data_IF_460793646781
#
_entry.id   IF_460793646781
#
_cell.length_a   1.000
_cell.length_b   1.000
_cell.length_c   1.000
_cell.angle_alpha   90.00
_cell.angle_beta   90.00
_cell.angle_gamma   90.00
#
_symmetry.space_group_name_H-M   'P 1'
#
loop_
_entity.id
_entity.type
_entity.pdbx_description
1 polymer ?
#
# COMPACT_ATOMS: atom_id res chain seq x y z
N UNK A 1 -25.61 -11.08 18.38
CA UNK A 1 -23.73 -11.53 18.43
C UNK A 1 -23.23 -10.87 17.14
N UNK A 2 -23.74 -10.76 16.09
CA UNK A 2 -22.93 -10.20 15.29
C UNK A 2 -22.62 -8.77 15.49
N UNK A 3 -21.33 -8.75 15.45
CA UNK A 3 -20.81 -7.04 15.97
C UNK A 3 -20.64 -7.09 17.69
N UNK A 4 -20.49 -7.77 18.62
CA UNK A 4 -19.58 -8.08 19.48
C UNK A 4 -18.01 -7.96 19.51
N UNK A 5 -17.79 -7.01 20.51
CA UNK A 5 -16.33 -7.68 20.39
C UNK A 5 -16.02 -9.19 21.62
N UNK A 6 -15.26 -10.19 20.90
CA UNK A 6 -14.47 -11.02 21.54
C UNK A 6 -13.65 -10.50 22.57
N UNK A 7 -13.55 -11.09 24.22
CA UNK A 7 -12.30 -10.88 24.76
C UNK A 7 -11.62 -11.71 25.12
N UNK A 8 -12.33 -13.32 25.10
CA UNK A 8 -12.14 -14.24 25.59
C UNK A 8 -12.02 -15.58 24.79
N UNK A 9 -11.34 -16.32 24.54
CA UNK A 9 -11.61 -18.06 23.54
C UNK A 9 -11.02 -19.02 24.78
N UNK A 10 -11.93 -19.53 25.02
CA UNK A 10 -11.83 -20.89 26.20
C UNK A 10 -10.90 -20.07 27.47
N UNK A 11 -11.46 -19.02 28.08
CA UNK A 11 -11.00 -18.71 29.26
C UNK A 11 -9.73 -17.83 28.96
N UNK A 12 -9.15 -17.64 27.80
CA UNK A 12 -7.36 -16.88 27.58
C UNK A 12 -7.99 -15.87 26.64
N UNK A 13 -7.56 -14.62 27.50
CA UNK A 13 -7.50 -13.48 26.85
C UNK A 13 -7.49 -13.31 25.08
N UNK A 14 -7.80 -13.04 24.85
CA UNK A 14 -7.69 -12.60 23.03
C UNK A 14 -6.48 -12.01 22.63
N UNK A 15 -6.02 -11.17 23.25
CA UNK A 15 -4.60 -10.71 22.83
C UNK A 15 -3.66 -11.53 23.28
N UNK A 16 -3.82 -12.47 24.34
CA UNK A 16 -2.87 -13.34 24.23
C UNK A 16 -2.84 -14.33 23.39
N UNK A 17 -4.27 -14.90 23.21
CA UNK A 17 -4.36 -15.66 21.82
C UNK A 17 -3.43 -14.75 20.79
N UNK A 18 -3.78 -14.13 20.05
CA UNK A 18 -3.40 -13.13 19.17
C UNK A 18 -1.59 -13.02 19.17
N UNK A 19 -1.09 -12.85 20.88
CA UNK A 19 0.28 -12.60 20.73
C UNK A 19 1.23 -14.01 20.29
N UNK A 20 0.40 -15.29 20.88
CA UNK A 20 0.85 -16.58 20.24
C UNK A 20 0.31 -16.42 18.92
N UNK A 21 -0.36 -16.08 18.11
CA UNK A 21 -1.09 -16.29 16.68
C UNK A 21 0.24 -15.37 15.76
N UNK A 22 0.43 -14.25 16.42
CA UNK A 22 1.91 -13.84 15.65
C UNK A 22 3.08 -14.20 15.30
N UNK A 23 3.49 -15.37 15.99
CA UNK A 23 4.35 -16.15 15.33
C UNK A 23 4.50 -17.04 14.74
N UNK A 24 3.22 -17.34 14.12
CA UNK A 24 3.15 -17.99 12.68
C UNK A 24 2.89 -16.95 11.63
N UNK A 25 3.11 -15.80 11.78
CA UNK A 25 2.68 -14.68 10.61
C UNK A 25 4.18 -13.72 10.35
N UNK A 26 4.45 -13.69 9.29
CA UNK A 26 5.42 -12.62 9.50
C UNK A 26 4.78 -11.21 8.33
N UNK A 27 5.41 -9.97 8.55
CA UNK A 27 4.83 -9.21 8.10
C UNK A 27 6.24 -7.75 8.57
N UNK A 28 6.48 -6.73 8.29
CA UNK A 28 7.21 -5.52 7.88
C UNK A 28 6.57 -4.85 9.60
N UNK A 29 5.28 -4.90 9.86
CA UNK A 29 4.65 -4.14 11.19
C UNK A 29 3.30 -5.03 11.66
N UNK A 30 3.17 -4.36 13.08
CA UNK A 30 2.18 -5.43 13.38
C UNK A 30 0.79 -5.14 13.23
N UNK A 31 0.62 -3.96 12.12
CA UNK A 31 -1.02 -4.18 12.21
C UNK A 31 -0.69 -5.00 10.43
N UNK A 32 -0.30 -5.23 10.24
CA UNK A 32 -0.47 -6.28 8.72
C UNK A 32 -0.15 -7.87 9.11
N UNK A 33 0.37 -7.90 10.18
CA UNK A 33 0.90 -9.23 11.03
C UNK A 33 -0.26 -9.92 11.75
N UNK A 34 -0.97 -8.72 12.52
CA UNK A 34 -2.00 -8.92 13.19
C UNK A 34 -4.10 -9.11 11.90
N UNK A 35 -3.33 -8.50 10.76
CA UNK A 35 -4.39 -8.56 9.50
C UNK A 35 -4.27 -9.88 8.83
N UNK A 36 -2.78 -10.30 9.36
CA UNK A 36 -2.63 -11.65 8.27
C UNK A 36 -3.16 -12.92 8.79
N UNK A 37 -3.42 -12.68 10.71
CA UNK A 37 -3.47 -13.59 11.29
C UNK A 37 -5.39 -13.87 10.46
N UNK A 38 -5.74 -12.84 10.59
CA UNK A 38 -7.55 -12.05 9.74
C UNK A 38 -7.56 -12.98 9.14
N UNK A 39 -6.71 -12.70 7.78
CA UNK A 39 -6.97 -13.09 6.65
C UNK A 39 -6.19 -14.67 5.93
N UNK A 40 -6.22 -15.07 7.13
CA UNK A 40 -5.58 -16.74 7.17
C UNK A 40 -6.43 -16.93 7.62
N UNK A 41 -7.34 -16.79 8.87
CA UNK A 41 -8.24 -17.06 9.72
C UNK A 41 -7.95 -18.15 10.28
N UNK A 42 -7.03 -17.58 11.25
CA UNK A 42 -6.17 -18.06 12.00
C UNK A 42 -6.63 -18.60 13.22
N UNK A 43 -7.75 -18.12 13.86
CA UNK A 43 -8.58 -18.23 14.95
C UNK A 43 -9.62 -19.54 14.85
N UNK A 44 -10.28 -19.73 13.51
CA UNK A 44 -11.03 -20.64 12.98
C UNK A 44 -10.31 -22.04 12.70
N UNK A 45 -9.09 -22.12 12.60
CA UNK A 45 -8.23 -23.29 12.40
C UNK A 45 -7.60 -24.11 13.88
N UNK A 46 -8.38 -25.00 14.50
CA UNK A 46 -8.39 -25.70 15.38
C UNK A 46 -6.59 -26.34 15.58
N UNK A 47 -5.87 -26.35 14.54
CA UNK A 47 -4.60 -26.91 14.49
C UNK A 47 -3.69 -25.79 14.85
N UNK A 48 -3.69 -24.64 14.74
CA UNK A 48 -3.02 -23.62 15.38
C UNK A 48 -3.48 -23.37 16.63
N UNK A 49 -5.10 -23.16 17.04
CA UNK A 49 -5.64 -23.85 18.31
C UNK A 49 -4.84 -24.34 19.67
N UNK A 50 -4.87 -25.53 19.27
CA UNK A 50 -3.98 -26.39 19.62
C UNK A 50 -2.71 -26.21 19.85
N UNK A 51 -2.03 -25.82 18.99
CA UNK A 51 -0.51 -25.47 18.97
C UNK A 51 0.11 -24.63 20.26
N UNK A 52 -1.07 -23.36 20.15
CA UNK A 52 -0.98 -22.08 20.97
C UNK A 52 -1.97 -22.57 22.67
N UNK A 53 -2.37 -23.78 22.76
CA UNK A 53 -3.05 -23.89 23.97
C UNK A 53 -3.87 -23.43 24.59
N UNK A 54 -5.13 -23.20 23.26
CA UNK A 54 -6.23 -22.62 23.45
C UNK A 54 -7.55 -23.81 23.35
N UNK A 55 -7.09 -25.45 23.01
CA UNK A 55 -7.57 -26.36 22.82
C UNK A 55 -6.90 -27.16 23.08
N UNK A 56 -7.36 -28.43 23.29
CA UNK A 56 -6.59 -29.52 23.93
C UNK A 56 -7.12 -31.07 22.63
N UNK A 57 -7.74 -31.01 22.07
CA UNK A 57 -8.02 -31.60 21.03
C UNK A 57 -8.86 -31.08 19.79
N UNK A 58 -8.98 -31.72 18.44
CA UNK A 58 -9.32 -30.80 17.37
C UNK A 58 -10.83 -30.42 17.68
N UNK A 59 -11.04 -31.79 18.45
CA UNK A 59 -12.70 -31.90 18.71
C UNK A 59 -13.13 -30.95 19.87
N UNK A 60 -12.43 -30.56 20.46
CA UNK A 60 -12.71 -28.98 21.37
C UNK A 60 -13.50 -28.50 20.94
N UNK A 61 -14.74 -27.78 22.10
CA UNK A 61 -15.37 -26.61 21.65
C UNK A 61 -14.86 -25.21 21.88
N UNK A 62 -15.15 -23.98 21.40
CA UNK A 62 -14.71 -22.99 21.69
C UNK A 62 -15.68 -22.24 22.40
N UNK A 63 -15.39 -21.63 23.65
CA UNK A 63 -16.04 -21.04 24.50
C UNK A 63 -15.59 -19.62 23.54
N UNK A 64 -16.56 -18.76 23.49
CA UNK A 64 -16.08 -17.06 22.98
C UNK A 64 -17.17 -16.13 23.68
N UNK A 65 -16.29 -15.58 25.16
CA UNK A 65 -16.59 -14.37 26.14
C UNK A 65 -16.78 -12.92 25.51
N UNK A 66 -17.81 -12.27 25.42
CA UNK A 66 -17.90 -10.82 24.79
C UNK A 66 -17.50 -9.66 25.93
N UNK A 67 -17.83 -8.23 25.30
CA UNK A 67 -17.60 -7.59 26.26
C UNK A 67 -18.78 -7.48 27.03
N UNK A 68 -19.86 -7.83 26.86
CA UNK A 68 -20.98 -7.74 27.88
C UNK A 68 -21.01 -8.57 28.17
N UNK A 69 -20.38 -9.73 28.69
CA UNK A 69 -20.30 -11.30 29.45
C UNK A 69 -21.38 -11.98 28.90
N UNK A 70 -21.80 -11.84 28.22
CA UNK A 70 -22.31 -12.92 27.48
C UNK A 70 -21.52 -13.61 26.62
N UNK A 71 -21.20 -15.39 26.35
CA UNK A 71 -21.22 -16.11 25.48
C UNK A 71 -21.39 -16.72 24.92
N UNK A 72 -20.87 -17.48 24.36
CA UNK A 72 -21.38 -18.88 23.21
C UNK A 72 -20.31 -19.64 22.83
N UNK A 73 -20.89 -21.28 22.98
CA UNK A 73 -20.31 -22.19 22.62
C UNK A 73 -20.52 -22.45 20.62
N UNK A 74 -18.93 -22.55 20.69
CA UNK A 74 -18.63 -23.50 19.02
C UNK A 74 -18.16 -24.77 18.78
N UNK A 75 -18.83 -25.80 18.37
CA UNK A 75 -18.50 -26.85 18.29
C UNK A 75 -17.92 -26.85 16.88
N UNK A 76 -16.38 -27.32 16.48
CA UNK A 76 -15.73 -27.59 15.15
C UNK A 76 -16.74 -28.51 14.54
N UNK A 77 -17.20 -27.61 12.94
CA UNK A 77 -17.87 -28.51 11.87
C UNK A 77 -17.47 -28.09 10.42
N UNK A 78 -17.31 -29.05 9.70
CA UNK A 78 -16.59 -29.00 8.55
C UNK A 78 -17.82 -28.26 7.83
N UNK A 79 -17.46 -26.80 6.67
CA UNK A 79 -17.83 -25.94 6.30
C UNK A 79 -19.34 -26.66 5.25
N UNK A 80 -19.00 -27.53 4.62
CA UNK A 80 -20.39 -28.08 3.72
C UNK A 80 -21.66 -28.78 4.62
N UNK A 81 -21.67 -28.18 6.03
CA UNK A 81 -22.62 -28.75 6.81
C UNK A 81 -23.14 -27.14 7.71
N UNK A 82 -22.80 -25.94 6.64
CA UNK A 82 -23.34 -25.02 7.39
C UNK A 82 -24.23 -24.03 6.80
N UNK A 83 -25.08 -23.32 6.80
CA UNK A 83 -25.70 -22.24 6.30
C UNK A 83 -25.38 -20.98 6.17
N UNK A 84 -24.76 -20.82 5.80
CA UNK A 84 -23.47 -19.23 5.46
C UNK A 84 -24.94 -18.05 5.12
N UNK A 85 -24.91 -17.41 5.99
CA UNK A 85 -25.37 -16.09 5.76
C UNK A 85 -24.78 -14.93 5.41
N UNK A 86 -24.83 -14.46 4.30
CA UNK A 86 -23.91 -13.29 3.39
C UNK A 86 -24.42 -12.28 4.25
N UNK A 87 -24.60 -11.47 4.65
CA UNK A 87 -24.88 -9.94 4.52
C UNK A 87 -24.15 -8.89 4.19
N UNK A 88 -24.78 -8.57 3.04
CA UNK A 88 -24.41 -7.13 2.21
C UNK A 88 -23.96 -6.18 3.21
N UNK A 89 -22.61 -5.45 3.08
CA UNK A 89 -22.14 -4.49 3.61
C UNK A 89 -22.26 -3.03 2.56
N UNK A 90 -22.84 -2.34 2.98
CA UNK A 90 -22.85 -1.27 1.83
C UNK A 90 -21.93 -0.03 1.75
N UNK A 91 -21.31 0.09 0.64
CA UNK A 91 -20.56 1.39 0.69
C UNK A 91 -21.09 2.53 0.19
N UNK A 92 -20.22 3.26 1.54
CA UNK A 92 -20.37 4.65 1.05
C UNK A 92 -20.08 5.51 -0.58
N UNK A 93 -21.16 5.89 -0.43
CA UNK A 93 -21.09 6.21 -2.27
C UNK A 93 -19.64 7.33 -2.94
N UNK A 94 -19.75 8.33 -2.25
CA UNK A 94 -17.80 9.20 -2.57
C UNK A 94 -16.66 8.18 -2.45
N UNK A 95 -16.83 7.42 -1.70
CA UNK A 95 -15.42 6.26 -1.40
C UNK A 95 -15.29 4.85 -2.14
N UNK A 96 -16.90 4.96 -2.82
CA UNK A 96 -16.87 3.68 -3.30
C UNK A 96 -15.95 3.31 -4.22
N UNK A 97 -14.89 1.95 -4.36
CA UNK A 97 -13.91 1.74 -5.29
C UNK A 97 -14.56 1.68 -6.68
N UNK A 98 -13.68 2.50 -7.39
CA UNK A 98 -14.01 2.44 -9.22
C UNK A 98 -13.23 1.22 -9.66
N UNK A 99 -13.47 1.09 -10.61
CA UNK A 99 -12.76 -0.43 -11.65
C UNK A 99 -12.18 0.30 -12.67
N UNK A 100 -11.07 1.50 -12.17
CA UNK A 100 -9.80 2.25 -12.80
C UNK A 100 -9.04 2.55 -11.48
N UNK A 101 -7.50 2.53 -12.63
CA UNK A 101 -6.78 2.64 -11.84
C UNK A 101 -6.76 3.95 -11.21
N UNK A 102 -6.91 4.97 -11.49
CA UNK A 102 -7.21 6.00 -10.85
C UNK A 102 -8.35 6.84 -11.22
N UNK A 103 -8.93 7.79 -10.76
CA UNK A 103 -10.42 8.89 -11.26
C UNK A 103 -10.60 10.04 -10.11
N UNK A 104 -10.74 11.03 -10.27
CA UNK A 104 -11.81 11.86 -9.58
C UNK A 104 -13.09 12.37 -9.81
N UNK A 105 -13.38 12.94 -8.46
CA UNK A 105 -14.43 13.73 -8.68
C UNK A 105 -14.58 15.13 -8.09
N UNK A 106 -15.16 16.38 -8.57
CA UNK A 106 -15.28 17.26 -7.95
C UNK A 106 -16.53 17.60 -7.37
N UNK A 107 -16.68 18.70 -6.31
CA UNK A 107 -18.13 19.11 -5.10
C UNK A 107 -17.61 20.27 -4.86
N UNK A 108 -17.68 20.99 -6.32
CA UNK A 108 -17.77 22.72 -5.81
C UNK A 108 -18.48 23.15 -5.06
N UNK A 109 -19.59 22.88 -4.94
CA UNK A 109 -20.62 23.73 -3.88
C UNK A 109 -20.02 23.01 -2.11
N UNK A 110 -19.34 22.11 -2.13
CA UNK A 110 -18.41 21.66 -0.25
C UNK A 110 -17.34 21.98 -0.36
N UNK A 111 -16.33 22.87 -1.36
CA UNK A 111 -15.20 22.90 -1.36
C UNK A 111 -14.11 21.91 -1.55
N UNK A 112 -14.47 20.73 -1.74
CA UNK A 112 -13.43 19.80 -2.68
C UNK A 112 -13.40 18.94 -3.86
N UNK A 113 -12.49 18.13 -4.09
CA UNK A 113 -12.42 17.30 -4.83
C UNK A 113 -12.16 15.77 -4.07
N UNK A 114 -12.43 14.34 -4.75
CA UNK A 114 -12.61 13.49 -4.16
C UNK A 114 -11.23 12.76 -5.64
N UNK A 115 -10.18 12.27 -5.08
CA UNK A 115 -9.36 11.39 -6.35
C UNK A 115 -8.95 10.23 -5.14
N UNK A 116 -9.46 9.12 -6.33
CA UNK A 116 -9.42 7.34 -6.05
C UNK A 116 -7.68 7.36 -6.60
N UNK A 117 -6.67 6.66 -6.16
CA UNK A 117 -5.48 6.06 -6.93
C UNK A 117 -5.47 5.00 -6.28
N UNK A 118 -6.23 4.05 -7.24
CA UNK A 118 -6.20 2.80 -6.75
C UNK A 118 -4.95 1.78 -7.03
N UNK A 119 -4.28 2.01 -8.01
CA UNK A 119 -2.64 1.67 -8.21
C UNK A 119 -1.94 2.38 -9.22
N UNK A 120 -0.76 2.02 -8.83
CA UNK A 120 0.80 2.68 -9.41
C UNK A 120 1.06 2.30 -10.87
N UNK A 121 -0.39 2.22 -11.78
CA UNK A 121 0.56 1.68 -13.25
C UNK A 121 -0.21 2.34 -14.24
N UNK A 122 0.68 2.67 -15.57
CA UNK A 122 -0.41 3.69 -16.45
C UNK A 122 0.31 2.86 -18.02
N UNK A 123 0.19 3.29 -18.95
CA UNK A 123 0.54 2.81 -20.47
C UNK A 123 2.32 2.34 -19.90
N UNK A 124 2.71 3.77 -19.78
CA UNK A 124 4.17 3.83 -19.95
C UNK A 124 5.01 2.81 -19.40
N UNK A 125 4.40 2.65 -18.35
CA UNK A 125 5.23 2.02 -16.87
C UNK A 125 4.65 0.29 -17.72
N UNK A 126 4.06 0.19 -18.29
CA UNK A 126 3.30 -1.45 -18.77
C UNK A 126 4.45 -1.68 -19.69
N UNK A 127 4.59 -0.84 -20.81
CA UNK A 127 5.26 -1.08 -21.97
C UNK A 127 6.78 -1.13 -21.48
N UNK A 128 7.21 -0.51 -20.32
CA UNK A 128 8.44 -0.82 -19.91
C UNK A 128 8.90 -1.83 -18.90
N UNK A 129 7.84 -2.53 -18.40
CA UNK A 129 7.96 -3.24 -17.72
C UNK A 129 7.92 -4.84 -18.46
N UNK A 130 7.93 -4.67 -19.79
CA UNK A 130 8.57 -5.67 -21.38
C UNK A 130 9.90 -5.79 -21.19
N UNK A 131 10.61 -4.64 -20.98
CA UNK A 131 11.66 -4.40 -20.88
C UNK A 131 12.50 -5.27 -19.83
N UNK A 132 11.72 -5.37 -18.42
CA UNK A 132 12.43 -6.18 -17.33
C UNK A 132 11.83 -7.42 -17.80
N UNK A 133 10.91 -7.65 -17.83
CA UNK A 133 10.49 -9.13 -17.67
C UNK A 133 10.66 -10.04 -18.87
N UNK A 134 10.51 -9.63 -19.88
CA UNK A 134 10.26 -10.39 -21.62
C UNK A 134 12.80 -9.94 -22.08
N UNK A 135 12.39 -11.28 -22.53
CA UNK A 135 13.98 -11.66 -23.19
C UNK A 135 14.47 -10.66 -24.37
N UNK A 136 15.46 -10.44 -25.11
CA UNK A 136 15.61 -8.86 -26.08
C UNK A 136 14.78 -8.90 -26.85
N UNK A 137 15.19 -10.47 -27.60
CA UNK A 137 14.00 -10.54 -29.00
C UNK A 137 13.17 -10.91 -28.88
N UNK A 138 12.42 -11.02 -27.94
CA UNK A 138 10.68 -11.52 -28.02
C UNK A 138 9.95 -9.83 -27.55
N UNK A 139 10.91 -9.18 -27.01
CA UNK A 139 10.09 -7.80 -26.76
C UNK A 139 9.50 -7.02 -27.83
N UNK A 140 9.71 -7.01 -29.12
CA UNK A 140 8.56 -6.33 -30.14
C UNK A 140 7.76 -6.87 -30.14
N UNK A 141 7.76 -8.54 -30.11
CA UNK A 141 6.20 -8.88 -30.26
C UNK A 141 5.54 -8.91 -28.79
N UNK A 142 5.39 -8.82 -27.95
CA UNK A 142 5.85 -8.36 -26.70
C UNK A 142 4.64 -6.82 -26.54
N UNK A 143 5.67 -6.06 -27.02
CA UNK A 143 5.72 -4.85 -27.09
C UNK A 143 4.03 -4.89 -28.37
N UNK A 144 3.99 -5.56 -29.51
CA UNK A 144 2.97 -5.30 -30.47
C UNK A 144 1.75 -5.64 -29.47
N UNK A 145 1.84 -6.79 -29.39
CA UNK A 145 0.50 -7.75 -28.33
C UNK A 145 0.08 -6.85 -26.98
N UNK A 146 0.67 -6.10 -26.29
CA UNK A 146 0.24 -5.06 -25.27
C UNK A 146 0.00 -3.72 -26.15
N UNK A 147 0.47 -3.33 -27.36
CA UNK A 147 -0.38 -1.92 -27.83
C UNK A 147 -1.65 -2.46 -28.48
N UNK A 148 -1.88 -3.43 -29.03
CA UNK A 148 -3.25 -3.98 -29.06
C UNK A 148 -4.32 -4.36 -28.24
N UNK A 149 -3.68 -4.40 -27.13
CA UNK A 149 -4.50 -4.61 -25.65
C UNK A 149 -5.12 -3.63 -25.53
N UNK A 150 -4.37 -2.31 -25.19
CA UNK A 150 -5.03 -0.72 -25.26
C UNK A 150 -6.26 -0.46 -25.61
N UNK A 151 -6.12 -1.07 -27.73
CA UNK A 151 -6.55 -0.42 -28.65
C UNK A 151 -8.71 -1.27 -28.16
N UNK A 152 -8.71 -2.46 -27.69
CA UNK A 152 -9.39 -3.03 -27.15
C UNK A 152 -9.88 -2.22 -25.92
N UNK A 153 -12.25 -2.54 -26.21
CA UNK A 153 -13.13 -2.26 -25.39
C UNK A 153 -13.01 -2.94 -23.56
N UNK A 154 -12.71 -4.50 -24.09
CA UNK A 154 -12.06 -5.41 -22.89
C UNK A 154 -10.62 -5.96 -22.85
N UNK A 155 -9.96 -5.21 -22.57
CA UNK A 155 -8.16 -5.73 -22.87
C UNK A 155 -8.23 -7.27 -22.28
N UNK A 156 -7.18 -7.77 -22.17
CA UNK A 156 -7.10 -9.06 -21.47
C UNK A 156 -7.16 -8.77 -19.69
N UNK A 157 -7.05 -9.94 -18.79
CA UNK A 157 -6.68 -9.74 -17.51
C UNK A 157 -5.61 -8.90 -16.75
N UNK A 158 -4.81 -9.80 -17.97
CA UNK A 158 -3.29 -9.22 -17.87
C UNK A 158 -2.86 -7.68 -17.82
N UNK A 159 -3.59 -6.66 -18.23
CA UNK A 159 -3.70 -5.73 -18.61
C UNK A 159 -5.00 -4.77 -18.19
N UNK A 160 -6.27 -5.27 -17.73
CA UNK A 160 -7.41 -4.54 -17.38
C UNK A 160 -7.71 -4.08 -16.12
N UNK A 161 -6.68 -4.63 -15.15
CA UNK A 161 -6.31 -4.22 -13.64
C UNK A 161 -5.81 -2.73 -13.78
N UNK A 162 -4.59 -2.98 -14.37
CA UNK A 162 -3.64 -1.85 -14.99
C UNK A 162 -3.46 -0.74 -15.27
N UNK A 163 -4.64 -0.63 -16.54
CA UNK A 163 -5.07 0.11 -17.74
C UNK A 163 -6.26 0.57 -17.32
N UNK A 164 -5.69 2.27 -17.35
CA UNK A 164 -6.80 3.09 -17.58
C UNK A 164 -7.47 3.60 -19.41
N UNK A 165 -7.86 3.07 -19.79
CA UNK A 165 -8.32 3.65 -21.67
C UNK A 165 -8.82 4.86 -21.30
N UNK A 166 -9.42 5.67 -20.24
CA UNK A 166 -9.94 7.27 -20.47
C UNK A 166 -8.66 8.11 -20.01
N UNK A 167 -8.08 7.30 -18.88
CA UNK A 167 -6.51 8.52 -18.67
C UNK A 167 -5.34 7.23 -18.51
N UNK A 168 -4.60 7.00 -20.10
CA UNK A 168 -4.08 5.89 -20.33
C UNK A 168 -2.54 6.69 -19.73
N UNK A 169 -2.10 8.06 -19.42
CA UNK A 169 -0.94 8.34 -18.72
C UNK A 169 -1.21 9.15 -17.39
N UNK A 170 -0.68 8.92 -16.42
CA UNK A 170 -1.09 9.32 -15.68
C UNK A 170 -0.58 10.84 -14.87
N UNK A 171 0.74 11.32 -15.45
CA UNK A 171 0.68 13.13 -15.24
C UNK A 171 -0.23 13.54 -15.92
N UNK A 172 -0.58 13.02 -17.71
CA UNK A 172 -1.83 14.18 -18.25
C UNK A 172 -2.87 14.15 -17.33
N UNK A 173 -3.33 12.86 -16.99
CA UNK A 173 -4.18 12.30 -15.43
C UNK A 173 -4.34 13.62 -14.51
N UNK A 174 -3.16 13.60 -13.90
CA UNK A 174 -2.92 14.61 -12.34
C UNK A 174 -2.64 16.31 -13.07
N UNK A 175 -2.39 16.38 -14.54
CA UNK A 175 -2.07 17.72 -14.79
C UNK A 175 -3.30 18.05 -15.17
N UNK A 176 -4.54 17.19 -15.46
CA UNK A 176 -5.70 17.71 -16.10
C UNK A 176 -6.97 18.08 -14.50
N UNK A 177 -6.33 16.96 -13.53
CA UNK A 177 -7.17 17.04 -12.18
C UNK A 177 -6.83 18.61 -11.57
N UNK A 178 -5.17 18.94 -11.99
CA UNK A 178 -4.89 19.56 -10.68
C UNK A 178 -5.36 21.21 -11.69
N UNK A 179 -5.69 21.00 -12.96
CA UNK A 179 -5.78 22.40 -14.13
C UNK A 179 -7.39 22.22 -13.27
N UNK A 180 -8.30 21.40 -13.57
CA UNK A 180 -9.67 21.36 -12.99
C UNK A 180 -10.07 22.13 -11.86
N UNK A 181 -9.25 21.51 -10.67
CA UNK A 181 -9.78 22.24 -9.15
C UNK A 181 -8.97 23.83 -9.11
N UNK A 182 -8.07 24.07 -9.67
CA UNK A 182 -7.62 25.59 -9.72
C UNK A 182 -8.32 26.32 -10.54
N UNK A 183 -9.31 25.96 -11.74
CA UNK A 183 -10.09 26.69 -12.77
C UNK A 183 -11.38 26.80 -11.87
N UNK A 184 -11.60 25.32 -11.03
CA UNK A 184 -13.13 25.45 -10.31
C UNK A 184 -12.65 26.37 -8.25
N UNK A 185 -11.70 26.60 -8.29
CA UNK A 185 -11.09 27.44 -6.78
C UNK A 185 -11.67 26.52 -5.73
N UNK A 186 -11.36 25.36 -6.34
CA UNK A 186 -11.54 24.41 -5.27
C UNK A 186 -10.27 23.98 -4.23
N UNK A 187 -10.52 24.49 -2.90
CA UNK A 187 -9.68 24.51 -1.75
C UNK A 187 -8.57 22.92 -1.35
N UNK A 188 -9.57 21.99 -1.49
CA UNK A 188 -9.33 20.77 -1.10
C UNK A 188 -9.11 19.76 -1.97
N UNK A 189 -8.49 18.86 -1.36
CA UNK A 189 -7.69 17.46 -2.26
C UNK A 189 -8.31 16.42 -1.18
N UNK A 190 -9.03 15.25 -1.62
CA UNK A 190 -8.75 14.11 -0.45
C UNK A 190 -8.34 13.02 -1.71
N UNK A 191 -7.29 12.63 -1.22
CA UNK A 191 -6.35 11.75 -1.99
C UNK A 191 -6.26 10.16 -1.53
N UNK A 192 -7.63 9.02 -1.71
CA UNK A 192 -8.11 7.96 -1.32
C UNK A 192 -6.41 6.87 -1.99
N UNK A 193 -5.74 6.47 -1.13
CA UNK A 193 -5.19 5.46 -1.23
C UNK A 193 -4.93 4.28 -0.59
N UNK A 194 -6.59 3.88 -0.21
CA UNK A 194 -6.80 2.75 0.64
C UNK A 194 -6.79 1.64 -0.29
N UNK A 195 -6.15 0.50 0.18
CA UNK A 195 -6.18 -0.74 -0.84
C UNK A 195 -4.75 -0.47 -2.12
N UNK A 196 -4.22 0.68 -2.37
CA UNK A 196 -3.22 0.70 -3.34
C UNK A 196 -2.42 -0.20 -3.24
N UNK A 197 -1.76 -1.53 -3.44
CA UNK A 197 -0.55 -2.11 -3.62
C UNK A 197 0.25 -1.95 -3.74
N UNK A 198 0.52 -0.70 -4.46
CA UNK A 198 1.61 0.37 -5.28
C UNK A 198 1.55 -0.14 -6.74
N UNK A 199 2.93 -0.16 -7.56
CA UNK A 199 3.29 -0.10 -8.60
C UNK A 199 4.55 0.42 -8.96
N UNK A 200 4.60 1.27 -9.78
CA UNK A 200 5.89 1.97 -9.82
C UNK A 200 5.84 3.03 -9.39
N UNK A 201 6.89 3.72 -8.33
CA UNK A 201 7.20 4.48 -7.85
C UNK A 201 6.91 5.78 -8.44
N UNK A 202 7.39 5.90 -9.52
CA UNK A 202 7.64 7.13 -10.49
C UNK A 202 6.06 7.89 -10.56
N UNK A 203 5.05 7.15 -10.82
CA UNK A 203 3.94 7.84 -10.92
C UNK A 203 3.56 8.49 -9.14
N UNK A 204 3.74 7.88 -8.31
CA UNK A 204 3.75 8.08 -6.70
C UNK A 204 4.86 9.84 -6.73
N UNK A 205 5.77 9.58 -7.29
CA UNK A 205 6.70 11.17 -7.08
C UNK A 205 5.67 12.00 -8.01
N UNK A 206 5.47 11.53 -9.74
CA UNK A 206 4.75 12.26 -10.29
C UNK A 206 3.70 13.15 -9.50
N UNK A 207 2.83 12.50 -8.75
CA UNK A 207 1.90 13.07 -7.92
C UNK A 207 2.46 13.90 -7.22
N UNK A 208 2.87 14.01 -5.93
CA UNK A 208 3.97 14.48 -5.45
C UNK A 208 4.38 16.27 -5.31
N UNK A 209 4.76 15.75 -6.86
CA UNK A 209 5.51 17.31 -7.55
C UNK A 209 4.00 18.00 -8.23
N UNK A 210 3.08 17.31 -8.00
CA UNK A 210 1.57 18.64 -8.44
C UNK A 210 1.13 19.19 -7.32
N UNK A 211 1.52 18.72 -5.95
CA UNK A 211 1.16 18.40 -4.86
C UNK A 211 1.93 19.58 -4.23
N UNK A 212 3.25 20.26 -4.62
CA UNK A 212 3.99 20.74 -3.98
C UNK A 212 5.29 21.73 -5.10
N UNK A 213 4.90 23.38 -4.50
CA UNK A 213 5.91 24.07 -5.07
C UNK A 213 7.25 23.87 -4.96
N UNK A 214 7.62 22.76 -3.75
CA UNK A 214 9.03 22.76 -3.69
C UNK A 214 9.50 21.80 -4.60
N UNK A 215 10.93 22.45 -5.30
CA UNK A 215 11.64 21.88 -6.17
C UNK A 215 12.82 21.01 -5.86
N UNK A 216 12.91 20.46 -4.06
CA UNK A 216 13.39 18.94 -4.09
C UNK A 216 12.73 18.79 -2.60
N UNK A 217 12.24 17.03 -3.04
CA UNK A 217 11.95 16.49 -1.47
C UNK A 217 12.76 15.31 -1.24
N UNK A 218 12.72 15.29 0.16
CA UNK A 218 13.93 14.31 0.12
C UNK A 218 13.22 12.91 0.18
N UNK A 219 14.27 12.06 -0.57
CA UNK A 219 13.45 10.77 -0.41
C UNK A 219 14.28 9.62 0.51
N UNK A 220 14.04 8.71 -0.09
CA UNK A 220 14.54 7.83 0.73
C UNK A 220 15.86 7.22 0.91
N UNK A 221 16.78 6.82 1.68
CA UNK A 221 18.15 6.04 1.94
C UNK A 221 17.91 4.46 1.71
N UNK A 222 18.69 4.20 0.69
CA UNK A 222 18.60 2.58 0.62
C UNK A 222 19.95 1.63 0.85
N UNK A 223 19.96 0.65 1.04
CA UNK A 223 20.94 0.09 1.65
C UNK A 223 20.56 -1.64 1.02
N UNK A 224 22.04 -2.09 0.13
CA UNK A 224 21.67 -3.59 -0.21
C UNK A 224 22.56 -4.43 0.79
N UNK A 225 21.36 -5.53 1.66
CA UNK A 225 21.90 -6.62 2.60
C UNK A 225 23.16 -7.57 1.83
N UNK A 226 24.57 -7.39 1.61
CA UNK A 226 25.40 -8.16 1.54
C UNK A 226 25.41 -9.61 1.88
N UNK A 227 24.65 -10.50 0.87
CA UNK A 227 24.97 -11.98 0.88
C UNK A 227 25.16 -12.84 -0.43
N UNK A 228 25.56 -14.37 -0.25
CA UNK A 228 26.08 -15.23 -1.60
C UNK A 228 24.63 -14.74 -2.03
N UNK A 229 23.87 -15.13 -1.39
CA UNK A 229 22.53 -14.90 -2.25
C UNK A 229 21.93 -13.30 -2.72
N UNK A 230 22.28 -12.54 -2.57
CA UNK A 230 22.70 -11.27 -2.97
C UNK A 230 23.41 -11.14 -4.09
N UNK A 231 24.72 -11.74 -4.33
CA UNK A 231 25.13 -11.74 -5.11
C UNK A 231 25.00 -12.40 -6.28
N UNK A 232 24.36 -13.81 -6.03
CA UNK A 232 24.00 -14.34 -7.43
C UNK A 232 22.83 -14.09 -7.53
N UNK A 233 21.96 -12.96 -7.33
CA UNK A 233 20.09 -12.67 -7.84
C UNK A 233 20.61 -11.24 -7.76
N UNK A 234 21.34 -10.16 -7.55
CA UNK A 234 21.52 -8.92 -8.35
C UNK A 234 23.19 -9.16 -8.97
N UNK A 235 23.69 -9.48 -9.95
CA UNK A 235 24.81 -9.56 -10.03
C UNK A 235 25.29 -8.24 -10.19
N UNK A 236 24.60 -7.65 -11.14
CA UNK A 236 25.13 -6.23 -11.83
C UNK A 236 25.40 -5.39 -10.75
N UNK A 237 24.31 -5.05 -9.83
CA UNK A 237 24.28 -4.37 -8.10
C UNK A 237 25.38 -4.58 -7.42
N UNK A 238 25.46 -5.53 -7.34
CA UNK A 238 26.73 -6.28 -6.57
C UNK A 238 27.99 -6.37 -7.13
N UNK A 239 28.22 -6.16 -8.55
CA UNK A 239 29.68 -5.73 -9.14
C UNK A 239 29.98 -4.37 -9.21
N UNK A 240 28.53 -3.57 -9.19
CA UNK A 240 28.99 -1.95 -9.23
C UNK A 240 29.09 -1.62 -7.86
N UNK A 241 28.43 -2.09 -6.45
CA UNK A 241 28.80 -1.96 -5.20
C UNK A 241 30.29 -2.43 -4.93
N UNK A 242 30.76 -3.57 -5.46
CA UNK A 242 32.38 -3.83 -5.17
C UNK A 242 33.19 -3.29 -5.95
N UNK A 243 32.80 -1.95 -7.16
CA UNK A 243 33.76 -1.64 -7.40
C UNK A 243 34.05 -0.27 -6.88
N UNK A 244 32.79 0.42 -6.50
CA UNK A 244 32.92 1.57 -5.91
C UNK A 244 33.33 1.47 -4.31
N UNK A 245 33.31 -0.03 -3.77
CA UNK A 245 34.25 -0.31 -2.71
C UNK A 245 35.38 -0.73 -2.83
N UNK A 246 35.84 -0.78 -3.81
CA UNK A 246 37.07 -1.07 -3.50
C UNK A 246 37.61 -2.53 -3.91
N UNK A 247 36.34 -3.23 -3.63
CA UNK A 247 36.84 -5.04 -3.68
C UNK A 247 36.29 -5.66 -3.06
N UNK A 248 35.92 -4.31 -1.77
CA UNK A 248 35.77 -5.35 -0.07
C UNK A 248 34.44 -4.83 0.00
N UNK A 249 33.78 -5.94 -0.02
CA UNK A 249 31.99 -6.49 0.56
C UNK A 249 32.51 -7.55 1.58
N UNK A 250 31.97 -7.09 2.74
CA UNK A 250 31.60 -8.06 4.08
C UNK A 250 30.01 -8.92 3.79
N UNK A 251 30.17 -9.82 4.17
CA UNK A 251 29.06 -11.22 3.82
C UNK A 251 28.52 -10.44 5.35
N UNK A 252 26.96 -10.80 5.53
CA UNK A 252 26.30 -9.94 6.58
C UNK A 252 26.37 -8.40 6.88
N UNK A 253 26.97 -7.02 6.07
CA UNK A 253 27.01 -6.23 6.11
C UNK A 253 25.86 -5.23 5.46
N UNK A 254 25.45 -4.05 5.83
CA UNK A 254 24.81 -3.15 4.86
C UNK A 254 25.40 -2.54 4.11
N UNK A 255 25.73 -2.10 2.91
CA UNK A 255 26.37 -1.17 2.12
C UNK A 255 25.29 -0.25 1.31
N UNK A 256 25.43 0.89 1.22
CA UNK A 256 24.82 2.24 0.82
C UNK A 256 24.54 2.18 -0.70
N UNK A 257 23.36 1.91 -0.82
CA UNK A 257 23.10 1.24 -2.62
C UNK A 257 23.06 3.38 -3.00
N UNK A 258 22.16 3.78 -2.68
CA UNK A 258 22.27 5.10 -2.90
C UNK A 258 21.35 5.92 -1.76
N UNK A 259 21.28 7.31 -1.17
CA UNK A 259 20.88 8.35 -1.22
C UNK A 259 19.95 9.17 -1.93
N UNK A 260 18.82 8.89 -1.91
CA UNK A 260 18.15 10.07 -2.67
C UNK A 260 17.71 11.32 -2.02
N UNK A 261 18.34 12.29 -2.52
CA UNK A 261 18.78 13.94 -2.06
C UNK A 261 17.82 14.59 -2.63
N UNK A 262 17.16 14.20 -3.97
CA UNK A 262 15.81 14.49 -4.57
C UNK A 262 14.98 14.06 -5.38
N UNK A 263 14.07 13.42 -4.67
CA UNK A 263 12.91 12.41 -4.58
C UNK A 263 12.33 12.77 -6.16
N UNK A 264 12.68 13.97 -7.07
CA UNK A 264 11.64 14.43 -8.06
C UNK A 264 12.46 14.27 -9.09
N UNK A 265 13.95 13.56 -9.02
CA UNK A 265 14.92 13.74 -9.89
C UNK A 265 14.71 13.08 -11.46
N UNK A 266 14.35 12.14 -11.48
CA UNK A 266 13.58 11.00 -12.14
C UNK A 266 12.65 11.69 -13.02
N UNK A 267 11.63 12.74 -13.00
CA UNK A 267 10.54 13.06 -13.90
C UNK A 267 10.98 14.61 -13.52
N UNK A 268 12.30 15.00 -13.23
CA UNK A 268 13.07 16.49 -13.73
C UNK A 268 13.53 16.33 -14.78
N UNK A 269 14.27 14.91 -15.10
CA UNK A 269 15.17 14.67 -16.55
C UNK A 269 13.97 14.88 -17.63
N UNK A 270 14.87 15.36 -18.23
CA UNK A 270 14.12 15.89 -19.33
C UNK A 270 14.24 14.41 -20.80
N UNK A 271 15.28 13.71 -20.53
CA UNK A 271 15.61 12.76 -21.27
C UNK A 271 14.19 11.79 -20.79
N UNK A 272 13.56 11.45 -19.57
CA UNK A 272 12.85 10.66 -18.90
C UNK A 272 11.70 10.10 -20.23
N UNK A 273 10.71 9.16 -19.98
CA UNK A 273 10.14 9.16 -21.12
C UNK A 273 8.83 9.43 -19.40
N UNK A 274 9.00 9.65 -18.10
CA UNK A 274 7.82 10.60 -17.23
C UNK A 274 8.54 11.86 -17.11
N UNK A 275 9.06 12.52 -17.76
CA UNK A 275 9.64 13.66 -17.76
C UNK A 275 8.40 14.76 -17.41
N UNK A 276 7.90 15.56 -16.12
CA UNK A 276 6.88 16.81 -16.05
C UNK A 276 8.03 17.90 -16.10
N UNK A 277 7.59 19.17 -16.95
CA UNK A 277 8.30 20.26 -16.95
C UNK A 277 7.99 21.28 -15.64
N UNK A 278 9.22 21.87 -15.68
CA UNK A 278 8.52 22.59 -14.64
C UNK A 278 7.58 23.96 -14.84
N UNK A 279 7.07 24.19 -15.69
CA UNK A 279 5.75 25.21 -16.16
C UNK A 279 4.88 23.73 -15.53
N UNK A 280 4.48 23.82 -14.45
CA UNK A 280 2.72 22.84 -14.53
C UNK A 280 2.03 23.56 -13.99
N UNK A 281 0.85 22.67 -13.87
CA UNK A 281 -0.55 23.38 -12.42
C UNK A 281 0.41 22.63 -11.15
N UNK A 282 0.11 23.63 -10.17
CA UNK A 282 0.22 23.33 -8.92
C UNK A 282 -0.95 23.23 -7.97
N UNK A 283 -0.79 22.50 -7.05
CA UNK A 283 -2.34 22.81 -6.12
C UNK A 283 -1.82 23.19 -4.99
N UNK A 284 -2.34 24.27 -4.37
CA UNK A 284 -2.04 25.10 -3.53
C UNK A 284 -2.87 24.88 -2.14
N UNK A 285 -3.95 24.28 -2.34
CA UNK A 285 -4.95 23.49 -1.21
C UNK A 285 -4.71 22.94 -0.24
N UNK A 286 -5.67 22.19 0.94
CA UNK A 286 -5.28 21.36 1.65
C UNK A 286 -5.49 20.55 1.05
N UNK A 287 -4.16 19.28 1.62
CA UNK A 287 -4.28 17.89 0.54
C UNK A 287 -4.69 17.12 2.02
N UNK A 288 -5.46 15.78 1.75
CA UNK A 288 -5.49 14.84 3.06
C UNK A 288 -5.58 13.75 1.79
N UNK A 289 -4.48 12.64 2.55
CA UNK A 289 -4.54 11.23 2.33
C UNK A 289 -5.23 10.35 3.16
N UNK A 290 -6.35 9.45 2.32
CA UNK A 290 -6.85 8.37 3.10
C UNK A 290 -5.77 7.00 2.84
N UNK A 291 -4.79 6.36 3.90
CA UNK A 291 -4.30 5.46 3.55
C UNK A 291 -4.69 4.26 5.08
N UNK A 292 -4.10 2.56 4.73
CA UNK A 292 -4.78 1.99 5.51
C UNK A 292 -3.50 0.71 5.16
N UNK A 293 -3.88 0.18 5.92
CA UNK A 293 -2.24 -1.28 5.91
C UNK A 293 -2.87 -2.35 4.80
N UNK A 294 -3.34 -2.11 3.72
CA UNK A 294 -3.22 -2.71 2.89
C UNK A 294 -3.38 -1.45 1.30
N UNK A 295 -2.89 -0.60 1.85
CA UNK A 295 -1.72 0.42 1.03
C UNK A 295 -0.22 0.05 1.51
N UNK A 296 0.10 -0.24 0.00
CA UNK A 296 1.38 -1.26 0.02
C UNK A 296 2.69 -0.46 -0.90
N UNK A 297 3.68 -0.94 -0.84
CA UNK A 297 4.81 -0.87 -1.78
C UNK A 297 4.62 0.44 -2.47
N UNK A 298 5.26 0.71 -3.86
CA UNK A 298 4.86 2.48 -3.84
C UNK A 298 4.16 3.26 -3.19
N UNK A 299 3.34 2.55 -3.16
CA UNK A 299 2.20 3.91 -2.40
C UNK A 299 2.35 3.91 -0.63
N UNK A 300 2.45 2.77 -0.22
CA UNK A 300 3.16 3.18 1.25
C UNK A 300 4.12 3.82 1.11
N UNK A 301 5.44 4.00 0.12
CA UNK A 301 6.65 5.46 0.01
C UNK A 301 6.03 6.42 -0.65
N UNK A 302 4.64 6.94 -1.03
CA UNK A 302 4.27 7.99 -1.46
C UNK A 302 3.59 8.10 -0.24
N UNK A 303 2.67 7.50 0.38
CA UNK A 303 2.40 8.34 1.91
C UNK A 303 3.51 8.21 2.68
N UNK A 304 4.43 7.86 3.24
CA UNK A 304 6.05 8.54 3.67
C UNK A 304 6.00 9.71 2.80
N UNK A 305 6.69 9.62 1.74
CA UNK A 305 7.48 11.42 1.47
C UNK A 305 6.22 12.38 1.43
N UNK A 306 4.94 12.04 1.30
CA UNK A 306 3.92 12.85 2.01
C UNK A 306 4.16 13.42 3.12
N UNK A 307 3.79 12.68 3.83
CA UNK A 307 4.14 13.05 5.87
C UNK A 307 6.12 13.57 5.35
N UNK A 308 7.27 12.63 5.15
CA UNK A 308 7.92 13.09 6.15
C UNK A 308 8.40 14.68 5.20
N UNK A 309 7.30 15.19 3.94
CA UNK A 309 8.03 16.40 3.33
C UNK A 309 6.88 16.97 3.62
N UNK A 310 6.15 17.41 4.19
CA UNK A 310 4.67 17.80 4.95
C UNK A 310 4.14 18.22 3.69
N UNK A 311 3.53 17.34 3.22
CA UNK A 311 2.62 17.48 1.81
C UNK A 311 1.43 16.68 2.16
N UNK A 312 0.50 17.49 2.60
CA UNK A 312 -0.96 16.96 2.48
C UNK A 312 -0.94 16.16 4.59
N UNK A 313 -1.92 15.57 4.69
CA UNK A 313 -2.36 15.67 6.32
C UNK A 313 -2.74 13.52 5.74
N UNK A 314 -1.84 12.76 6.19
CA UNK A 314 -2.31 11.17 6.30
C UNK A 314 -3.41 10.96 7.19
N UNK A 315 -4.37 10.39 7.11
CA UNK A 315 -5.65 10.03 7.97
C UNK A 315 -5.76 8.09 7.85
N UNK A 316 -6.20 7.41 8.36
CA UNK A 316 -6.72 6.09 8.37
C UNK A 316 -5.80 5.29 9.37
N UNK A 317 -5.08 4.51 8.93
CA UNK A 317 -3.76 3.12 9.84
C UNK A 317 -2.50 3.41 9.17
N UNK A 318 -1.70 2.77 10.01
CA UNK A 318 -0.67 2.79 9.36
C UNK A 318 -0.69 1.84 8.05
N UNK A 319 0.29 2.20 6.87
CA UNK A 319 0.93 1.50 5.61
C UNK A 319 1.30 0.19 6.11
N UNK A 320 1.29 -0.62 4.59
CA UNK A 320 1.29 -1.92 4.90
C UNK A 320 3.16 -2.38 4.97
N UNK A 321 4.01 -0.93 4.41
CA UNK A 321 5.53 -1.21 4.42
C UNK A 321 6.09 -0.72 5.72
N UNK A 322 7.02 -1.05 6.11
CA UNK A 322 7.92 -0.15 7.23
C UNK A 322 8.62 0.95 6.04
N UNK A 323 8.35 2.42 6.73
CA UNK A 323 9.13 3.52 6.11
C UNK A 323 10.78 3.08 6.07
N UNK A 324 10.97 2.58 7.28
CA UNK A 324 12.21 2.51 8.11
C UNK A 324 12.77 0.97 8.13
N UNK A 325 13.10 -0.49 7.60
CA UNK A 325 13.22 -1.68 7.64
C UNK A 325 14.10 -2.22 6.44
N UNK A 326 14.19 -3.84 6.84
CA UNK A 326 14.37 -4.54 5.82
C UNK A 326 12.82 -4.78 4.88
N UNK A 327 13.71 -4.23 3.45
CA UNK A 327 12.54 -4.56 2.34
C UNK A 327 13.06 -5.24 0.99
N UNK A 328 11.52 -5.00 -0.08
CA UNK A 328 12.05 -5.75 -1.29
C UNK A 328 11.45 -7.10 -0.95
N UNK A 329 10.58 -7.67 -2.00
CA UNK A 329 10.16 -8.77 -1.77
C UNK A 329 10.99 -9.78 -3.08
N UNK A 330 12.23 -10.09 -2.88
CA UNK A 330 13.20 -10.76 -3.59
C UNK A 330 12.42 -12.16 -3.72
N UNK A 331 12.47 -13.36 -4.67
CA UNK A 331 12.07 -14.26 -5.18
C UNK A 331 13.43 -15.12 -5.40
N UNK A 332 13.56 -16.17 -4.32
CA UNK A 332 14.73 -17.22 -4.96
C UNK A 332 14.59 -18.41 -4.89
N UNK A 333 15.17 -19.26 -5.74
CA UNK A 333 15.21 -20.36 -5.59
C UNK A 333 16.56 -21.32 -4.97
N UNK A 334 15.88 -22.04 -3.81
CA UNK A 334 17.34 -22.91 -3.13
C UNK A 334 18.08 -24.05 -4.58
N UNK A 335 19.75 -24.02 -4.13
CA UNK A 335 19.74 -24.84 -5.12
C UNK A 335 19.94 -26.04 -5.16
N UNK A 336 19.79 -26.34 -3.95
CA UNK A 336 19.85 -28.35 -4.29
C UNK A 336 18.77 -28.94 -3.63
N UNK A 337 17.65 -27.98 -3.00
CA UNK A 337 16.01 -28.25 -3.27
C UNK A 337 15.14 -27.80 -3.90
N UNK A 338 15.56 -26.82 -4.62
CA UNK A 338 14.82 -26.17 -5.81
C UNK A 338 13.18 -25.66 -4.99
N UNK A 339 13.51 -25.27 -3.56
CA UNK A 339 11.99 -24.40 -2.66
C UNK A 339 12.41 -23.28 -3.26
N UNK A 340 11.19 -22.68 -3.64
CA UNK A 340 11.11 -21.52 -3.92
C UNK A 340 10.56 -20.22 -2.59
N UNK A 341 11.63 -19.71 -2.16
CA UNK A 341 11.12 -18.84 -1.34
C UNK A 341 11.45 -16.78 -1.21
N UNK A 342 11.00 -16.68 -0.45
CA UNK A 342 11.55 -14.88 -0.67
C UNK A 342 12.23 -14.37 0.77
N UNK A 343 12.45 -13.30 0.40
CA UNK A 343 13.85 -12.80 1.22
C UNK A 343 13.81 -11.29 0.98
N UNK A 344 13.74 -10.31 2.05
CA UNK A 344 14.36 -8.63 2.02
C UNK A 344 15.56 -8.77 2.13
N UNK A 345 15.87 -8.24 0.57
CA UNK A 345 17.64 -7.80 0.43
C UNK A 345 17.66 -6.47 0.21
N UNK A 346 17.12 -5.69 0.46
CA UNK A 346 17.16 -4.04 0.67
C UNK A 346 17.17 -3.65 2.39
N UNK A 347 17.19 -2.18 2.57
CA UNK A 347 17.24 -1.85 4.07
C UNK A 347 16.72 -0.51 3.55
N UNK A 348 15.67 0.14 3.72
CA UNK A 348 15.22 1.49 3.52
C UNK A 348 15.21 2.51 4.86
N UNK A 349 15.57 3.47 4.53
CA UNK A 349 15.65 4.49 5.89
C UNK A 349 14.95 5.69 5.49
N UNK A 350 13.63 6.12 5.63
CA UNK A 350 12.48 7.42 5.81
C UNK A 350 13.73 8.29 5.69
N UNK A 351 13.07 9.73 4.78
CA UNK A 351 13.68 10.96 4.75
C UNK A 351 13.64 11.25 6.11
N UNK A 352 12.47 11.10 6.89
CA UNK A 352 12.64 12.00 8.36
C UNK A 352 12.81 10.80 9.45
N UNK A 353 14.08 10.69 9.85
CA UNK A 353 14.04 9.84 11.05
C UNK A 353 13.65 9.77 12.15
N UNK A 354 13.43 11.25 12.67
CA UNK A 354 12.32 11.32 13.99
C UNK A 354 11.01 10.80 13.88
N UNK A 355 10.66 10.72 13.15
CA UNK A 355 8.94 10.21 12.68
C UNK A 355 9.00 8.23 12.96
N UNK A 356 10.06 7.81 13.74
CA UNK A 356 10.66 6.42 14.15
C UNK A 356 10.29 5.36 12.38
N UNK A 357 10.41 4.17 12.77
CA UNK A 357 10.51 3.61 11.92
C UNK A 357 8.97 2.98 10.98
N UNK A 358 8.54 3.01 11.78
CA UNK A 358 6.78 2.37 11.24
C UNK A 358 6.08 4.17 10.91
N UNK A 359 5.00 3.69 9.71
CA UNK A 359 4.47 5.08 9.34
C UNK A 359 3.29 5.69 10.44
N UNK A 360 3.58 6.26 11.01
CA UNK A 360 2.17 6.61 11.85
C UNK A 360 0.76 7.55 11.33
N UNK A 361 -0.33 7.78 10.89
CA UNK A 361 -0.93 8.63 10.62
C UNK A 361 -1.12 9.97 11.25
N UNK A 362 -1.49 11.02 10.80
CA UNK A 362 -1.34 12.14 11.07
C UNK A 362 -2.65 12.04 12.19
N UNK A 363 -4.05 11.48 11.95
CA UNK A 363 -4.94 11.15 12.55
C UNK A 363 -4.95 9.48 12.70
N UNK A 364 -4.99 8.79 13.39
CA UNK A 364 -5.46 7.32 13.38
C UNK A 364 -6.58 7.00 13.59
N UNK A 365 -7.06 6.42 12.72
CA UNK A 365 -8.76 6.15 12.64
C UNK A 365 -8.91 4.87 12.21
N UNK A 366 -9.98 3.76 13.01
CA UNK A 366 -10.49 2.44 12.64
C UNK A 366 -11.57 3.04 12.24
N UNK A 367 -12.27 1.20 11.56
CA UNK A 367 -13.38 1.01 10.86
C UNK A 367 -13.98 0.43 12.27
N UNK A 368 -15.09 0.69 12.84
CA UNK A 368 -16.13 0.13 13.86
C UNK A 368 -16.91 -1.08 13.48
N UNK A 369 -17.35 -1.86 13.92
CA UNK A 369 -18.59 -2.87 13.32
C UNK A 369 -19.49 -2.05 12.72
N UNK A 370 -20.09 -1.12 13.04
CA UNK A 370 -21.42 0.18 13.48
C UNK A 370 -21.00 0.89 11.97
N UNK A 371 -19.77 1.20 11.60
CA UNK A 371 -19.48 2.15 10.67
C UNK A 371 -19.31 1.13 8.66
N UNK A 372 -19.34 -0.17 9.36
CA UNK A 372 -19.43 -1.09 8.24
C UNK A 372 -21.17 -1.58 8.08
N UNK A 373 -22.03 -1.73 9.06
CA UNK A 373 -23.23 -1.92 9.16
C UNK A 373 -24.07 -1.10 8.46
N UNK A 374 -23.58 0.43 8.20
CA UNK A 374 -24.46 1.34 8.20
C UNK A 374 -23.63 1.96 6.80
N UNK A 375 -22.40 1.74 6.57
CA UNK A 375 -22.01 2.18 5.14
C UNK A 375 -21.22 3.24 5.08
N UNK A 376 -20.90 3.85 6.65
CA UNK A 376 -20.04 5.05 7.09
C UNK A 376 -18.51 4.92 6.52
N UNK A 377 -18.26 5.85 6.22
CA UNK A 377 -16.00 6.01 5.71
C UNK A 377 -16.01 6.98 6.77
N UNK A 378 -15.42 6.37 8.03
CA UNK A 378 -15.23 7.46 9.15
C UNK A 378 -13.26 7.98 8.78
N UNK A 379 -12.50 7.33 7.71
CA UNK A 379 -11.33 8.32 7.08
C UNK A 379 -12.00 9.31 6.37
N UNK A 380 -13.18 9.09 5.11
CA UNK A 380 -13.56 10.30 4.96
C UNK A 380 -14.39 11.53 5.76
N UNK A 381 -15.23 10.70 6.79
CA UNK A 381 -16.03 11.94 7.80
C UNK A 381 -14.75 12.63 8.29
N UNK A 382 -13.36 12.27 8.85
CA UNK A 382 -12.52 13.26 9.36
C UNK A 382 -12.08 14.12 8.60
N UNK A 383 -11.60 13.73 7.18
CA UNK A 383 -11.43 14.68 6.33
C UNK A 383 -12.26 16.01 5.78
N UNK A 384 -13.38 15.15 5.95
CA UNK A 384 -14.49 16.36 6.06
C UNK A 384 -14.61 17.25 6.94
N UNK A 385 -14.40 16.79 8.23
CA UNK A 385 -14.38 17.41 9.68
C UNK A 385 -13.22 18.41 9.48
N UNK A 386 -12.06 18.20 9.39
CA UNK A 386 -10.91 19.28 8.90
C UNK A 386 -11.37 20.21 8.11
N UNK A 387 -12.03 19.78 7.08
CA UNK A 387 -11.98 20.58 5.99
C UNK A 387 -12.80 21.96 6.46
N UNK A 388 -13.80 21.55 7.28
CA UNK A 388 -14.88 22.50 7.67
C UNK A 388 -14.26 23.22 8.91
N UNK A 389 -13.03 22.63 10.01
CA UNK A 389 -12.35 23.31 10.43
C UNK A 389 -11.37 24.14 10.33
N UNK A 390 -10.81 24.22 8.95
CA UNK A 390 -10.19 24.71 8.53
C UNK A 390 -10.79 26.18 8.06
N UNK A 391 -12.09 25.99 7.37
CA UNK A 391 -12.82 27.42 6.61
C UNK A 391 -13.37 28.42 8.14
N UNK A 392 -13.63 27.53 9.14
CA UNK A 392 -13.79 28.52 10.12
C UNK A 392 -12.94 28.81 11.01
N UNK A 393 -11.55 28.61 10.66
CA UNK A 393 -10.18 29.48 11.03
C UNK A 393 -9.91 30.19 10.44
N UNK A 394 -10.11 30.71 8.94
CA UNK A 394 -10.11 31.74 8.09
C UNK A 394 -10.98 32.86 8.11
#
# INVERSE_FOLDING_TARGET
MIGKKVLQINDIDIKEIEKKLLRFTFAENLINQQTLIQRLQMFNIPEYLKEIGVIKELTDKLSLTFDDDEFIEITPTKDKEQNLYNKKIPSFEITKRQNKTYFYNTYPDQDFAYFQFNICHDKIDILDAIQTYVKPWLQPVAKAFVKRQFKKEQPSSLIADSYNKEYPIFRDFVWELIDSLNNANISNLIIDVRNNPGGNTILCKQLLFFLTDKTEIKGFTEYAYISEIYKAYFTDTYENLEKENKGVLENGKMVLIYQDKNALSDILDSTSKYHIGVNRPVFKGNVYFLSNYNTGSAAALLITLAQDNSIGTIIGTSVGNNPTGATTWAQFELPKTKTKTVMATSYYIRPDTSKGIEQMPDYWIEYSIQDYLTGKDPYFEKAIELIIKNKASR
#
